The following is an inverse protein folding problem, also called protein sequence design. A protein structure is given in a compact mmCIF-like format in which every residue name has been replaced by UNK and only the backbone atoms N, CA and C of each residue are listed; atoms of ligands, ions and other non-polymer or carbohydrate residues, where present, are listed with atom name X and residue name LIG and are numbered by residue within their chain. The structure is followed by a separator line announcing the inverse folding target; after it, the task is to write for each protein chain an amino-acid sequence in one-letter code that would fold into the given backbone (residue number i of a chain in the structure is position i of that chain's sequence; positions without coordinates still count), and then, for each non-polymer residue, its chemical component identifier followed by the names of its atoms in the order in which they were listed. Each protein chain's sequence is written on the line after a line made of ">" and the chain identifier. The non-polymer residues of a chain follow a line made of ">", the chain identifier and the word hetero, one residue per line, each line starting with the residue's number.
data_IF_011711372814
#
_entry.id   IF_011711372814
#
_cell.length_a   1.000
_cell.length_b   1.000
_cell.length_c   1.000
_cell.angle_alpha   90.00
_cell.angle_beta   90.00
_cell.angle_gamma   90.00
#
_symmetry.space_group_name_H-M   'P 1'
#
loop_
_entity.id
_entity.type
_entity.pdbx_description
1 polymer ?
#
# COMPACT_ATOMS: atom_id res chain seq x y z
N UNK A 1 -4.87 37.13 -100.00
CA UNK A 1 -4.96 35.79 -99.38
C UNK A 1 -4.13 36.21 -97.66
N UNK A 2 -4.35 36.36 -96.18
CA UNK A 2 -3.22 36.50 -95.55
C UNK A 2 -3.58 35.64 -94.67
N UNK A 3 -2.33 35.08 -94.18
CA UNK A 3 -2.74 33.98 -93.08
C UNK A 3 -1.82 34.59 -92.06
N UNK A 4 -2.92 34.50 -91.25
CA UNK A 4 -2.34 34.50 -89.98
C UNK A 4 -1.92 33.69 -89.20
N UNK A 5 -1.00 33.98 -88.09
CA UNK A 5 -0.32 33.31 -87.01
C UNK A 5 -0.85 32.37 -86.10
N UNK A 6 -1.11 30.97 -86.07
CA UNK A 6 -1.57 30.58 -84.66
C UNK A 6 -0.66 30.90 -83.55
N UNK A 7 -1.21 31.17 -82.00
CA UNK A 7 -0.50 31.68 -81.16
C UNK A 7 0.00 29.97 -80.20
N UNK A 8 1.27 30.12 -80.27
CA UNK A 8 1.67 29.48 -79.10
C UNK A 8 1.47 28.98 -77.95
N UNK A 9 0.97 28.12 -76.85
CA UNK A 9 0.47 28.57 -76.26
C UNK A 9 1.50 28.05 -75.40
N UNK A 10 2.59 28.94 -74.45
CA UNK A 10 3.89 28.64 -73.71
C UNK A 10 3.57 28.67 -72.17
N UNK A 11 3.47 27.06 -72.27
CA UNK A 11 2.75 26.28 -70.53
C UNK A 11 4.07 26.41 -69.91
N UNK A 12 4.37 27.76 -69.24
CA UNK A 12 5.08 27.68 -67.99
C UNK A 12 4.93 27.86 -66.64
N UNK A 13 5.00 26.37 -66.46
CA UNK A 13 4.68 26.03 -64.59
C UNK A 13 6.15 26.35 -64.27
N UNK A 14 5.90 27.67 -63.61
CA UNK A 14 6.58 28.12 -62.74
C UNK A 14 6.51 27.02 -61.32
N UNK A 15 7.19 26.01 -61.41
CA UNK A 15 7.64 25.52 -59.76
C UNK A 15 8.16 26.64 -58.64
N UNK A 16 7.31 27.30 -58.16
CA UNK A 16 7.60 28.11 -56.75
C UNK A 16 8.69 27.42 -55.65
N UNK A 17 10.26 27.86 -55.96
CA UNK A 17 10.73 27.12 -54.87
C UNK A 17 10.18 27.07 -53.34
N UNK A 18 9.44 27.86 -53.40
CA UNK A 18 8.87 28.20 -51.91
C UNK A 18 7.94 26.63 -51.74
N UNK A 19 7.38 25.63 -52.49
CA UNK A 19 6.80 25.00 -52.25
C UNK A 19 7.41 23.74 -51.65
N UNK A 20 8.81 23.54 -52.78
CA UNK A 20 9.67 22.13 -52.31
C UNK A 20 10.00 22.29 -50.74
N UNK A 21 10.47 23.99 -50.37
CA UNK A 21 10.78 23.67 -48.36
C UNK A 21 9.97 23.19 -47.61
N UNK A 22 8.24 23.43 -47.68
CA UNK A 22 7.53 22.87 -47.10
C UNK A 22 6.96 21.45 -46.66
N UNK A 23 7.55 21.00 -48.19
CA UNK A 23 7.27 19.08 -48.15
C UNK A 23 8.46 18.72 -47.37
N UNK A 24 9.57 19.04 -47.40
CA UNK A 24 10.33 18.63 -46.50
C UNK A 24 10.62 18.49 -44.90
N UNK A 25 10.11 20.12 -44.33
CA UNK A 25 9.67 20.69 -43.37
C UNK A 25 8.55 19.52 -42.60
N UNK A 26 7.62 19.04 -43.28
CA UNK A 26 6.63 18.93 -42.79
C UNK A 26 7.28 16.86 -42.74
N UNK A 27 7.99 16.71 -43.52
CA UNK A 27 8.76 15.06 -42.88
C UNK A 27 9.28 15.27 -42.03
N UNK A 28 10.00 16.08 -41.74
CA UNK A 28 10.74 16.51 -40.22
C UNK A 28 10.17 16.26 -38.97
N UNK A 29 9.11 17.28 -39.11
CA UNK A 29 8.18 17.33 -37.78
C UNK A 29 7.58 16.23 -37.53
N UNK A 30 7.10 15.79 -38.13
CA UNK A 30 6.35 14.26 -37.68
C UNK A 30 7.21 13.26 -36.61
N UNK A 31 8.61 12.83 -37.17
CA UNK A 31 9.64 12.39 -36.34
C UNK A 31 9.70 12.81 -35.36
N UNK A 32 10.01 14.02 -35.24
CA UNK A 32 10.34 15.46 -34.13
C UNK A 32 9.10 15.23 -33.13
N UNK A 33 8.16 15.20 -33.56
CA UNK A 33 6.71 15.51 -32.37
C UNK A 33 6.30 13.92 -31.51
N UNK A 34 6.89 12.88 -32.65
CA UNK A 34 6.78 11.60 -31.80
C UNK A 34 7.70 11.08 -31.05
N UNK A 35 8.90 11.65 -31.30
CA UNK A 35 10.04 11.68 -30.16
C UNK A 35 9.43 12.50 -29.14
N UNK A 36 9.03 13.70 -29.39
CA UNK A 36 8.75 14.36 -28.35
C UNK A 36 7.43 13.77 -27.03
N UNK A 37 6.77 13.07 -27.84
CA UNK A 37 5.80 12.66 -27.14
C UNK A 37 6.20 10.96 -26.66
N UNK A 38 7.23 10.81 -26.71
CA UNK A 38 7.65 9.66 -26.06
C UNK A 38 8.93 10.03 -24.85
N UNK A 39 9.12 11.01 -25.27
CA UNK A 39 10.34 11.88 -23.99
C UNK A 39 9.46 12.09 -23.02
N UNK A 40 8.15 12.86 -23.15
CA UNK A 40 7.02 13.02 -22.49
C UNK A 40 6.48 12.37 -21.66
N UNK A 41 6.11 11.09 -22.06
CA UNK A 41 5.51 9.79 -21.88
C UNK A 41 6.90 9.06 -20.44
N UNK A 42 7.82 9.16 -21.20
CA UNK A 42 9.08 8.59 -20.35
C UNK A 42 8.95 9.45 -18.90
N UNK A 43 8.69 10.90 -18.97
CA UNK A 43 9.23 12.19 -17.90
C UNK A 43 7.58 11.54 -17.10
N UNK A 44 7.01 11.70 -17.63
CA UNK A 44 5.65 11.27 -17.17
C UNK A 44 5.61 9.64 -16.25
N UNK A 45 5.55 8.81 -16.29
CA UNK A 45 6.06 7.43 -16.26
C UNK A 45 7.48 7.77 -15.03
N UNK A 46 8.62 8.26 -15.28
CA UNK A 46 9.29 8.58 -14.37
C UNK A 46 8.60 9.54 -12.85
N UNK A 47 7.81 10.54 -12.99
CA UNK A 47 7.05 11.51 -12.22
C UNK A 47 6.33 10.22 -11.67
N UNK A 48 5.37 9.28 -12.07
CA UNK A 48 4.47 8.49 -11.57
C UNK A 48 5.51 7.67 -10.89
N UNK A 49 6.23 7.11 -10.87
CA UNK A 49 7.62 6.10 -10.07
C UNK A 49 8.48 6.93 -9.01
N UNK A 50 7.95 7.84 -9.44
CA UNK A 50 9.02 8.87 -8.11
C UNK A 50 8.43 9.82 -7.35
N UNK A 51 7.26 9.28 -7.95
CA UNK A 51 6.21 10.30 -6.71
C UNK A 51 5.49 9.66 -5.90
N UNK A 52 5.98 8.19 -6.05
CA UNK A 52 6.38 7.55 -4.30
C UNK A 52 6.07 8.27 -3.30
N UNK A 53 5.08 8.39 -2.52
CA UNK A 53 5.62 9.37 -1.76
C UNK A 53 6.75 9.01 -0.54
N UNK A 54 7.64 10.51 -0.92
CA UNK A 54 8.12 10.71 -0.13
C UNK A 54 7.64 11.09 1.84
N UNK A 55 6.52 10.56 1.99
CA UNK A 55 6.06 9.99 3.68
C UNK A 55 6.94 9.98 4.35
N UNK A 56 7.66 10.54 4.93
CA UNK A 56 8.79 9.93 5.82
C UNK A 56 7.93 9.45 6.92
N UNK A 57 8.93 8.16 7.16
CA UNK A 57 8.51 7.51 8.02
C UNK A 57 8.35 7.61 9.00
N UNK A 58 7.35 8.20 9.89
CA UNK A 58 6.89 8.07 11.17
C UNK A 58 6.59 6.81 11.93
N UNK A 59 7.54 6.31 13.10
CA UNK A 59 7.36 5.05 13.66
C UNK A 59 5.77 4.81 14.15
N UNK A 60 5.53 3.70 14.65
CA UNK A 60 4.37 3.34 15.24
C UNK A 60 4.43 3.62 16.39
N UNK A 61 3.52 4.26 17.27
CA UNK A 61 4.05 4.75 18.91
C UNK A 61 3.95 3.27 19.46
N UNK A 62 4.41 3.29 20.83
CA UNK A 62 4.29 2.09 21.32
C UNK A 62 2.72 2.01 22.04
N UNK A 63 2.16 1.03 22.26
CA UNK A 63 0.59 0.76 22.90
C UNK A 63 0.76 1.53 24.61
N UNK A 64 -0.09 2.48 24.40
CA UNK A 64 -0.40 2.88 25.94
C UNK A 64 -0.99 2.25 27.04
N UNK A 65 -1.49 1.32 26.87
CA UNK A 65 -2.42 0.05 26.97
C UNK A 65 -1.41 -0.91 27.65
N UNK A 66 -0.18 -0.85 27.11
CA UNK A 66 0.26 -2.64 26.81
C UNK A 66 1.16 -2.31 28.94
N UNK A 67 1.58 -3.49 29.34
CA UNK A 67 1.66 -4.01 30.57
C UNK A 67 2.35 -4.72 30.57
N UNK A 68 3.72 -4.78 31.84
CA UNK A 68 4.65 -5.50 32.10
C UNK A 68 4.35 -6.99 32.68
N UNK A 69 4.29 -8.07 32.35
CA UNK A 69 4.39 -9.48 32.98
C UNK A 69 3.91 -9.79 31.79
N UNK A 70 3.38 -11.49 32.68
CA UNK A 70 1.86 -12.34 32.62
C UNK A 70 0.93 -11.85 33.12
N UNK A 71 -0.03 -11.85 31.38
CA UNK A 71 -1.55 -11.88 31.88
C UNK A 71 -2.27 -12.79 32.74
N UNK A 72 -3.41 -12.51 33.36
CA UNK A 72 -4.19 -13.58 33.98
C UNK A 72 -5.27 -13.32 32.84
N UNK A 73 -5.28 -14.21 32.47
CA UNK A 73 -6.01 -14.97 31.24
C UNK A 73 -7.25 -15.64 31.27
N UNK A 74 -8.72 -15.26 30.83
CA UNK A 74 -9.56 -16.75 31.14
C UNK A 74 -9.32 -17.56 29.96
N UNK A 75 -9.85 -18.63 30.74
CA UNK A 75 -9.97 -20.08 29.90
C UNK A 75 -10.53 -19.90 28.77
N UNK A 76 -11.50 -19.41 28.62
CA UNK A 76 -12.34 -19.12 27.52
C UNK A 76 -11.94 -18.04 26.39
N UNK A 77 -11.18 -17.60 26.67
CA UNK A 77 -10.40 -16.53 25.09
C UNK A 77 -9.47 -17.67 24.36
N UNK A 78 -9.16 -18.92 25.16
CA UNK A 78 -8.66 -19.66 23.65
C UNK A 78 -6.67 -19.61 23.65
N UNK A 79 -6.60 -18.60 25.00
CA UNK A 79 -5.15 -17.80 24.57
C UNK A 79 -3.79 -19.12 24.66
N UNK A 80 -2.93 -19.13 23.69
CA UNK A 80 -1.83 -19.77 23.32
C UNK A 80 -0.85 -19.52 22.78
N UNK A 81 0.34 -20.22 23.08
CA UNK A 81 1.29 -19.70 22.46
C UNK A 81 1.34 -20.17 20.60
N UNK A 82 2.10 -19.07 20.14
CA UNK A 82 1.96 -19.20 18.43
C UNK A 82 3.30 -19.13 17.83
N UNK A 83 4.14 -19.67 16.99
CA UNK A 83 5.56 -20.07 16.72
C UNK A 83 5.22 -19.36 15.27
N UNK A 84 6.15 -18.34 14.82
CA UNK A 84 5.93 -17.87 13.51
C UNK A 84 6.92 -18.00 12.90
N UNK A 85 8.22 -18.56 13.36
CA UNK A 85 9.98 -19.32 12.83
C UNK A 85 10.53 -18.52 13.31
N UNK A 86 10.22 -16.96 13.07
CA UNK A 86 11.18 -16.03 13.73
C UNK A 86 11.20 -15.63 14.71
N UNK A 87 9.77 -15.37 15.39
CA UNK A 87 9.02 -14.89 16.77
C UNK A 87 8.36 -15.99 17.39
N UNK A 88 7.70 -15.60 18.68
CA UNK A 88 6.85 -16.10 19.23
C UNK A 88 5.87 -15.15 19.85
N UNK A 89 4.56 -15.98 20.26
CA UNK A 89 3.81 -14.78 20.68
C UNK A 89 2.33 -15.59 21.36
N UNK A 90 2.03 -15.00 22.37
CA UNK A 90 0.54 -15.28 22.60
C UNK A 90 -0.39 -14.67 22.24
N UNK A 91 -1.89 -15.16 21.87
CA UNK A 91 -2.57 -14.19 21.63
C UNK A 91 -3.88 -15.00 21.83
N UNK A 92 -5.35 -14.29 22.21
CA UNK A 92 -5.76 -14.86 22.28
C UNK A 92 -6.79 -15.46 20.90
N UNK A 93 -7.86 -16.92 20.82
CA UNK A 93 -7.97 -17.24 19.62
C UNK A 93 -9.76 -16.97 19.27
N UNK A 94 -10.61 -16.42 20.64
CA UNK A 94 -11.79 -16.55 20.58
C UNK A 94 -12.13 -14.91 20.99
N UNK A 95 -12.42 -14.48 20.02
CA UNK A 95 -12.37 -13.01 19.70
C UNK A 95 -14.25 -12.40 19.82
N UNK A 96 -14.32 -11.68 21.17
CA UNK A 96 -15.22 -11.13 21.29
C UNK A 96 -15.55 -9.13 21.31
N UNK A 97 -16.69 -8.78 20.33
CA UNK A 97 -16.62 -7.35 20.58
C UNK A 97 -17.38 -6.68 21.38
N UNK A 98 -17.21 -6.31 22.22
CA UNK A 98 -17.81 -5.52 23.42
C UNK A 98 -17.21 -4.09 23.55
N UNK A 99 -18.76 -3.29 23.65
CA UNK A 99 -18.06 -1.93 23.90
C UNK A 99 -17.39 -1.20 23.40
N UNK A 100 -17.41 -1.59 21.97
CA UNK A 100 -16.14 -0.70 21.42
C UNK A 100 -14.42 -1.72 21.36
N UNK A 101 -14.71 -2.69 21.44
CA UNK A 101 -13.44 -3.19 21.98
C UNK A 101 -13.38 -4.88 21.70
N UNK A 102 -12.20 -5.55 21.46
CA UNK A 102 -11.78 -6.85 21.61
C UNK A 102 -11.26 -6.93 22.53
N UNK A 103 -11.01 -8.45 23.41
CA UNK A 103 -9.81 -8.50 23.64
C UNK A 103 -9.27 -9.61 23.14
N UNK A 104 -7.97 -9.24 23.06
CA UNK A 104 -6.95 -9.93 21.98
C UNK A 104 -6.08 -10.73 23.09
N UNK A 105 -5.18 -10.29 24.28
CA UNK A 105 -4.48 -10.83 25.10
C UNK A 105 -2.87 -11.29 24.70
N UNK A 106 -2.55 -9.83 23.24
CA UNK A 106 -1.28 -10.15 22.42
C UNK A 106 -0.40 -9.91 23.50
N UNK A 107 0.69 -11.13 23.63
CA UNK A 107 1.51 -11.16 24.94
C UNK A 107 2.98 -11.21 23.76
N UNK A 108 3.33 -10.03 23.57
CA UNK A 108 5.02 -10.47 23.86
C UNK A 108 5.91 -10.85 24.08
N UNK A 109 6.66 -12.35 24.26
CA UNK A 109 7.55 -13.19 25.00
C UNK A 109 8.86 -12.27 25.92
N UNK A 110 8.93 -12.47 26.88
CA UNK A 110 10.60 -11.17 27.33
C UNK A 110 11.71 -12.11 26.59
N UNK A 111 11.97 -13.08 25.84
CA UNK A 111 13.07 -13.94 24.95
C UNK A 111 12.96 -13.57 23.80
N UNK A 112 11.97 -13.04 22.74
CA UNK A 112 11.84 -11.95 21.49
C UNK A 112 13.17 -10.53 21.75
N UNK A 113 13.41 -10.42 20.68
CA UNK A 113 14.04 -9.46 20.66
C UNK A 113 14.12 -8.10 19.94
N UNK A 114 12.49 -8.66 19.31
CA UNK A 114 11.49 -7.35 18.49
C UNK A 114 10.49 -7.22 19.02
N UNK A 115 9.91 -6.14 18.67
CA UNK A 115 8.61 -5.35 18.71
C UNK A 115 7.03 -6.68 17.96
N UNK A 116 6.16 -6.30 19.09
CA UNK A 116 4.83 -6.57 18.32
C UNK A 116 3.92 -5.63 17.71
N UNK A 117 3.23 -5.96 16.77
CA UNK A 117 1.89 -5.07 16.77
C UNK A 117 0.97 -5.56 15.84
N UNK A 118 -0.30 -5.84 16.13
CA UNK A 118 -1.49 -6.64 15.65
C UNK A 118 -2.28 -5.46 14.74
N UNK A 119 -2.82 -5.98 14.37
CA UNK A 119 -3.90 -5.54 13.43
C UNK A 119 -5.32 -6.48 13.44
N UNK A 120 -6.11 -6.01 12.97
CA UNK A 120 -7.75 -6.94 13.20
C UNK A 120 -7.84 -6.00 12.00
N UNK A 121 -8.36 -7.21 11.17
CA UNK A 121 -8.43 -7.07 8.99
C UNK A 121 -10.02 -7.23 9.29
N UNK A 122 -11.01 -7.26 8.60
CA UNK A 122 -12.85 -7.74 8.41
C UNK A 122 -11.96 -8.36 6.78
N UNK A 123 -12.96 -8.73 5.95
CA UNK A 123 -12.67 -9.88 4.53
C UNK A 123 -11.98 -8.98 3.61
N UNK A 124 -12.36 -7.47 3.76
CA UNK A 124 -11.85 -7.25 2.61
C UNK A 124 -10.37 -6.52 2.79
N UNK A 125 -9.90 -6.80 3.99
CA UNK A 125 -8.32 -6.19 3.87
C UNK A 125 -8.48 -5.01 4.70
N UNK A 126 -9.79 -4.26 5.25
CA UNK A 126 -9.65 -3.53 5.82
C UNK A 126 -9.08 -3.23 7.39
N UNK A 127 -8.15 -2.52 8.02
CA UNK A 127 -8.27 -2.63 9.42
C UNK A 127 -9.40 -2.07 10.28
N UNK A 128 -10.06 -2.81 11.19
CA UNK A 128 -10.90 -2.41 12.12
C UNK A 128 -10.60 -2.50 13.20
N UNK A 129 -9.25 -2.39 13.90
CA UNK A 129 -8.48 -2.20 14.46
C UNK A 129 -7.38 -2.67 15.02
N UNK A 130 -6.33 -1.76 15.44
CA UNK A 130 -4.93 -2.20 16.09
C UNK A 130 -4.50 -1.85 17.33
N UNK A 131 -3.15 -2.41 17.86
CA UNK A 131 -2.21 -1.71 18.67
C UNK A 131 -1.28 -1.21 18.23
N UNK A 132 -0.42 -0.42 19.41
CA UNK A 132 0.38 0.27 19.42
C UNK A 132 1.67 -0.84 19.36
N UNK A 133 3.02 -0.59 19.30
CA UNK A 133 3.94 -1.28 19.41
C UNK A 133 3.81 -1.99 21.23
N UNK A 134 4.30 -3.43 21.10
CA UNK A 134 4.55 -4.06 22.34
C UNK A 134 5.87 -4.50 22.37
N UNK A 135 6.22 -4.21 23.39
CA UNK A 135 8.12 -4.47 23.49
C UNK A 135 7.91 -5.79 24.49
N UNK A 136 9.10 -6.86 24.47
CA UNK A 136 9.61 -7.68 24.97
C UNK A 136 9.52 -7.98 26.64
N UNK A 137 8.21 -9.03 26.63
CA UNK A 137 7.90 -8.85 27.94
C UNK A 137 6.85 -8.06 28.12
N UNK A 138 6.17 -7.61 27.51
CA UNK A 138 4.42 -6.60 27.49
C UNK A 138 3.59 -7.34 26.83
N UNK A 139 2.40 -7.04 27.06
CA UNK A 139 0.90 -7.22 26.83
C UNK A 139 0.16 -6.35 26.79
N UNK A 140 -0.80 -6.32 25.52
CA UNK A 140 -2.02 -5.69 25.35
C UNK A 140 -2.85 -6.62 25.46
N UNK A 141 -4.32 -6.39 26.15
CA UNK A 141 -5.56 -7.05 26.69
C UNK A 141 -6.24 -6.77 25.45
N UNK A 142 -6.40 -5.33 25.22
CA UNK A 142 -7.74 -5.20 24.01
C UNK A 142 -6.92 -4.24 23.35
N UNK A 143 -7.50 -4.42 22.09
CA UNK A 143 -7.42 -3.09 21.03
C UNK A 143 -9.33 -2.31 20.79
N UNK A 144 -9.06 -1.21 20.57
CA UNK A 144 -10.20 -0.60 20.06
C UNK A 144 -10.67 -1.06 18.91
N UNK A 145 -12.01 -1.45 18.56
CA UNK A 145 -12.64 -1.02 16.96
C UNK A 145 -12.91 -0.49 16.35
N UNK A 146 -12.76 0.17 15.02
CA UNK A 146 -13.95 1.38 14.70
C UNK A 146 -15.26 1.24 14.38
N UNK A 147 -15.31 0.05 14.67
CA UNK A 147 -17.23 -0.39 14.35
C UNK A 147 -17.09 -1.70 15.29
N UNK A 148 -17.97 -1.73 16.57
CA UNK A 148 -18.72 -2.95 16.67
C UNK A 148 -19.91 -3.57 15.73
N UNK A 149 -19.42 -4.90 15.41
CA UNK A 149 -20.42 -5.89 14.49
C UNK A 149 -21.26 -6.14 15.60
N UNK A 150 -22.56 -5.99 14.64
CA UNK A 150 -23.64 -6.64 15.10
C UNK A 150 -23.99 -7.88 14.91
N UNK A 151 -23.38 -8.80 14.35
CA UNK A 151 -23.42 -10.08 13.82
C UNK A 151 -22.02 -10.53 14.07
N UNK A 152 -21.63 -11.63 14.10
CA UNK A 152 -20.32 -12.36 14.00
C UNK A 152 -19.92 -12.38 12.90
N UNK A 153 -18.74 -11.84 12.72
CA UNK A 153 -17.86 -11.84 11.27
C UNK A 153 -16.50 -12.33 11.18
N UNK A 154 -16.42 -12.77 9.94
CA UNK A 154 -14.97 -13.32 9.48
C UNK A 154 -14.12 -12.04 9.66
N UNK A 155 -12.95 -12.22 10.61
CA UNK A 155 -11.37 -11.57 10.57
C UNK A 155 -10.20 -12.22 10.19
N UNK A 156 -9.39 -11.23 10.21
CA UNK A 156 -7.37 -11.90 9.81
C UNK A 156 -6.67 -11.01 11.09
N UNK A 157 -6.39 -11.79 12.26
CA UNK A 157 -5.65 -11.28 13.09
C UNK A 157 -4.17 -10.99 12.93
N UNK A 158 -3.47 -9.83 12.19
CA UNK A 158 -2.10 -9.66 11.81
C UNK A 158 -1.44 -9.60 12.47
N UNK A 159 -0.86 -10.02 13.00
CA UNK A 159 0.42 -10.01 14.16
C UNK A 159 1.83 -9.66 12.92
N UNK A 160 2.63 -8.43 13.32
CA UNK A 160 3.82 -7.81 13.07
C UNK A 160 4.92 -7.90 13.69
N UNK A 161 6.08 -8.13 13.36
CA UNK A 161 7.05 -7.92 13.59
C UNK A 161 8.16 -6.99 13.38
N UNK A 162 8.81 -6.26 14.32
CA UNK A 162 9.71 -4.87 13.83
C UNK A 162 11.11 -4.67 14.68
N UNK A 163 11.89 -4.97 13.88
CA UNK A 163 13.55 -4.83 14.34
C UNK A 163 13.75 -3.75 15.49
N UNK A 164 13.54 -3.26 16.98
CA UNK A 164 14.29 -2.07 17.61
C UNK A 164 14.98 -1.49 16.53
N UNK A 165 14.73 -0.22 16.78
CA UNK A 165 15.41 0.64 16.28
C UNK A 165 15.20 1.43 14.89
N UNK A 166 15.01 0.02 14.39
CA UNK A 166 15.36 0.35 12.78
C UNK A 166 14.33 0.29 12.37
N UNK A 167 12.59 -0.07 13.04
CA UNK A 167 11.44 -0.33 12.66
C UNK A 167 11.08 -1.28 11.40
N UNK A 168 12.16 -2.09 10.87
CA UNK A 168 12.00 -2.62 9.75
C UNK A 168 11.22 -3.80 10.12
N UNK A 169 10.31 -4.55 9.28
CA UNK A 169 9.45 -5.93 9.35
C UNK A 169 10.77 -7.02 9.45
N UNK A 170 10.78 -7.39 10.64
CA UNK A 170 10.95 -8.88 10.85
C UNK A 170 10.26 -9.71 10.75
N UNK A 171 8.85 -9.58 10.40
CA UNK A 171 7.98 -11.00 9.61
C UNK A 171 6.86 -10.39 10.21
N UNK A 172 6.23 -11.47 9.68
CA UNK A 172 4.27 -11.20 9.98
C UNK A 172 3.84 -12.48 9.85
N UNK A 173 2.37 -12.38 10.73
CA UNK A 173 1.60 -13.99 10.78
C UNK A 173 0.38 -13.55 10.48
N UNK A 174 -0.60 -13.77 9.94
CA UNK A 174 -2.23 -13.93 9.39
C UNK A 174 -3.18 -15.53 10.05
N UNK A 175 -3.63 -14.80 10.82
CA UNK A 175 -4.22 -16.24 11.55
C UNK A 175 -6.13 -15.38 11.59
N UNK A 176 -6.93 -16.52 10.58
CA UNK A 176 -8.23 -16.44 10.64
C UNK A 176 -8.94 -16.90 11.53
N UNK A 177 -10.03 -15.99 11.93
CA UNK A 177 -11.12 -16.29 13.28
C UNK A 177 -12.17 -15.63 13.16
N UNK A 178 -12.73 -15.64 14.00
CA UNK A 178 -14.32 -14.88 13.66
C UNK A 178 -14.27 -14.10 15.04
N UNK A 179 -14.56 -12.90 15.06
CA UNK A 179 -15.15 -11.63 15.73
C UNK A 179 -16.44 -11.86 16.11
N UNK A 180 -17.34 -12.37 17.05
CA UNK A 180 -18.31 -12.34 17.66
C UNK A 180 -18.70 -11.40 18.06
N UNK A 181 -20.34 -11.03 17.62
CA UNK A 181 -20.72 -9.62 18.36
C UNK A 181 -21.34 -10.16 19.94
N UNK A 182 -21.48 -9.16 21.09
CA UNK A 182 -21.83 -9.62 22.15
C UNK A 182 -23.40 -9.25 22.70
#
# INVERSE_FOLDING_TARGET
>A
MIFAPEPTEVNMTVELPYYRRFKHMKKLLLPAAIILCAVAAIIMVIMLVTSGSNKSFTPPPFDPAAQTGTPDVPKSAGYGDLDAGDFKFYAAGNLTAESGKTDIWLTNPAENNIWLKVRLLDDNENVIGESGLIRPGEYVQSIALDNTPQDTISVTLKIMAYEPSTYRSAGAIALNTELKAK
#
